data_IF_500104580233
#
_entry.id   IF_500104580233
#
_cell.length_a   1.000
_cell.length_b   1.000
_cell.length_c   1.000
_cell.angle_alpha   90.00
_cell.angle_beta   90.00
_cell.angle_gamma   90.00
#
_symmetry.space_group_name_H-M   'P 1'
#
loop_
_entity.id
_entity.type
_entity.pdbx_description
1 polymer ?
#
# COMPACT_ATOMS: atom_id res chain seq x y z
N UNK A 1 4.64 -1.64 -30.23
CA UNK A 1 4.84 -2.16 -28.82
C UNK A 1 5.32 -1.09 -27.42
N UNK A 2 5.77 0.28 -27.65
CA UNK A 2 6.54 0.48 -26.57
C UNK A 2 5.67 1.41 -25.67
N UNK A 3 4.51 1.76 -25.71
CA UNK A 3 3.61 2.27 -24.59
C UNK A 3 3.53 1.39 -23.25
N UNK A 4 3.11 -0.07 -22.95
CA UNK A 4 3.39 -1.18 -21.91
C UNK A 4 4.35 -0.45 -21.12
N UNK A 5 6.02 -0.06 -22.26
CA UNK A 5 7.50 -0.36 -21.07
C UNK A 5 7.08 0.36 -20.32
N UNK A 6 6.88 1.72 -20.67
CA UNK A 6 6.43 3.02 -19.77
C UNK A 6 5.31 3.09 -18.79
N UNK A 7 4.61 1.94 -18.58
CA UNK A 7 3.79 1.74 -17.19
C UNK A 7 3.96 1.83 -16.07
N UNK A 8 4.99 2.78 -15.49
CA UNK A 8 5.57 3.12 -13.98
C UNK A 8 4.82 1.95 -12.63
N UNK A 9 5.80 1.88 -11.84
CA UNK A 9 5.62 1.18 -10.46
C UNK A 9 4.58 1.46 -10.12
N UNK A 10 3.11 2.76 -10.95
CA UNK A 10 1.65 3.11 -9.95
C UNK A 10 0.63 2.54 -10.60
N UNK A 11 0.99 1.84 -11.45
CA UNK A 11 -0.15 0.80 -12.21
C UNK A 11 -0.24 -0.40 -11.70
N UNK A 12 1.14 -0.95 -10.90
CA UNK A 12 1.59 -2.19 -10.06
C UNK A 12 0.74 -2.16 -8.93
N UNK A 13 0.38 -0.83 -8.29
CA UNK A 13 0.17 -0.29 -6.81
C UNK A 13 -0.63 0.17 -6.97
N UNK A 14 -1.69 0.64 -7.99
CA UNK A 14 -2.95 0.46 -8.55
C UNK A 14 -3.76 -0.68 -8.32
N UNK A 15 -3.43 -1.65 -8.87
CA UNK A 15 -3.42 -2.71 -9.40
C UNK A 15 -3.47 -3.99 -7.93
N UNK A 16 -2.36 -3.52 -6.61
CA UNK A 16 -2.39 -4.39 -5.38
C UNK A 16 -3.55 -3.54 -4.81
N UNK A 17 -3.65 -2.19 -4.48
CA UNK A 17 -4.79 -1.84 -3.70
C UNK A 17 -6.52 -2.08 -4.47
N UNK A 18 -6.79 -2.00 -5.42
CA UNK A 18 -8.23 -2.29 -5.95
C UNK A 18 -7.99 -3.72 -6.40
N UNK A 19 -9.04 -4.68 -4.98
CA UNK A 19 -9.67 -5.76 -5.53
C UNK A 19 -11.01 -5.80 -5.18
N UNK A 20 -11.61 -6.95 -5.77
CA UNK A 20 -13.19 -7.29 -5.93
C UNK A 20 -13.71 -6.56 -4.22
N UNK A 21 -13.05 -6.81 -2.95
CA UNK A 21 -13.11 -6.39 -1.74
C UNK A 21 -13.64 -4.88 -1.84
N UNK A 22 -12.48 -3.57 -2.39
CA UNK A 22 -12.44 -2.35 -2.01
C UNK A 22 -13.83 -2.01 -3.21
N UNK A 23 -14.21 -2.96 -3.96
CA UNK A 23 -15.11 -2.50 -5.24
C UNK A 23 -16.72 -3.45 -4.11
N UNK A 24 -16.36 -4.25 -3.62
CA UNK A 24 -17.90 -4.39 -2.62
C UNK A 24 -17.78 -3.57 -1.90
N UNK A 25 -16.87 -3.26 -0.89
CA UNK A 25 -17.25 -2.44 -0.03
C UNK A 25 -17.68 -0.94 -0.41
N UNK A 26 -17.05 -0.18 -1.17
CA UNK A 26 -17.40 1.02 -1.93
C UNK A 26 -19.07 1.18 -2.22
N UNK A 27 -19.51 0.04 -3.25
CA UNK A 27 -20.43 -0.45 -3.57
C UNK A 27 -21.83 -0.10 -2.62
N UNK A 28 -21.74 -0.83 -1.58
CA UNK A 28 -22.20 -1.03 0.35
C UNK A 28 -22.57 0.06 0.57
N UNK A 29 -21.21 1.45 0.66
CA UNK A 29 -20.98 2.21 1.35
C UNK A 29 -21.85 3.00 0.18
N UNK A 30 -21.95 3.23 -0.97
CA UNK A 30 -22.48 4.33 -1.76
C UNK A 30 -23.79 3.85 -1.39
N UNK A 31 -24.15 2.82 -1.87
CA UNK A 31 -25.88 2.08 -1.48
C UNK A 31 -26.70 2.14 0.29
N UNK A 32 -25.39 2.57 0.96
CA UNK A 32 -26.07 3.13 2.47
C UNK A 32 -26.26 4.16 2.86
N UNK A 33 -24.88 5.01 2.44
CA UNK A 33 -24.59 6.29 2.94
C UNK A 33 -24.85 7.16 1.51
N UNK A 34 -25.24 6.81 0.19
CA UNK A 34 -24.97 7.86 -1.06
C UNK A 34 -23.98 8.52 -1.02
N UNK A 35 -24.37 9.77 -1.27
CA UNK A 35 -22.90 10.88 -1.20
C UNK A 35 -22.24 11.47 0.20
N UNK A 36 -22.69 10.83 1.13
CA UNK A 36 -22.38 11.50 2.40
C UNK A 36 -20.88 11.20 2.97
N UNK A 37 -20.30 10.04 2.41
CA UNK A 37 -18.84 9.36 2.47
C UNK A 37 -18.22 10.32 1.20
N UNK A 38 -18.66 10.54 0.63
CA UNK A 38 -16.93 11.43 -0.37
C UNK A 38 -16.11 12.03 -0.11
N UNK A 39 -16.31 12.98 1.10
CA UNK A 39 -15.44 13.62 1.20
C UNK A 39 -14.58 12.76 2.37
N UNK A 40 -14.90 12.00 2.71
CA UNK A 40 -13.96 10.91 3.65
C UNK A 40 -12.97 10.25 2.18
N UNK A 41 -13.71 9.76 1.66
CA UNK A 41 -12.50 9.25 0.03
C UNK A 41 -11.56 10.20 -0.67
N UNK A 42 -12.21 11.66 -0.66
CA UNK A 42 -11.72 12.60 -1.49
C UNK A 42 -10.12 12.54 0.36
N UNK A 43 -10.59 13.11 1.07
CA UNK A 43 -9.64 13.37 2.33
C UNK A 43 -8.16 12.01 2.22
N UNK A 44 -9.00 10.37 2.29
CA UNK A 44 -8.23 9.29 2.13
C UNK A 44 -7.18 9.39 0.92
N UNK A 45 -7.67 9.53 0.06
CA UNK A 45 -7.01 9.55 -1.41
C UNK A 45 -5.92 10.92 -1.14
N UNK A 46 -5.99 11.76 -1.02
CA UNK A 46 -5.06 13.14 -0.66
C UNK A 46 -4.24 11.91 0.62
N UNK A 47 -3.90 11.47 1.46
CA UNK A 47 -3.46 11.17 2.28
C UNK A 47 -2.78 9.85 1.91
N UNK A 48 -3.17 8.99 0.85
CA UNK A 48 -2.49 8.05 0.05
C UNK A 48 -1.69 8.66 -0.82
N UNK A 49 -2.12 9.27 -1.32
CA UNK A 49 -0.61 10.33 -2.72
C UNK A 49 0.30 10.71 -1.40
N UNK A 50 0.23 11.09 0.30
CA UNK A 50 1.49 11.28 0.87
C UNK A 50 2.39 10.33 0.68
N UNK A 51 1.04 9.31 1.39
CA UNK A 51 2.20 8.03 2.06
C UNK A 51 3.08 7.38 1.10
N UNK A 52 2.40 7.14 -0.63
CA UNK A 52 3.12 6.68 -1.37
C UNK A 52 4.15 7.58 -2.09
N UNK A 53 4.23 8.51 -1.53
CA UNK A 53 5.25 9.64 -2.21
C UNK A 53 6.56 9.35 -0.98
N UNK A 54 5.95 9.38 0.07
CA UNK A 54 6.93 8.54 1.56
C UNK A 54 8.09 7.36 1.14
N UNK A 55 6.85 6.25 0.66
CA UNK A 55 7.09 5.22 0.69
C UNK A 55 8.16 5.29 -0.51
N UNK A 56 8.18 5.79 -1.58
CA UNK A 56 8.87 5.87 -3.08
C UNK A 56 9.90 6.25 -3.01
N UNK A 57 10.23 7.49 -2.17
CA UNK A 57 11.04 8.19 -1.57
C UNK A 57 12.38 7.48 -0.65
N UNK A 58 11.34 6.87 0.34
CA UNK A 58 12.49 5.60 1.20
C UNK A 58 12.83 4.93 0.61
N UNK A 59 12.15 4.28 -0.70
CA UNK A 59 12.49 2.83 -1.33
C UNK A 59 13.98 3.20 -2.44
N UNK A 60 13.46 4.41 -2.60
CA UNK A 60 14.92 4.85 -3.84
C UNK A 60 16.30 5.70 -3.01
N UNK A 61 16.03 6.03 -1.80
CA UNK A 61 17.02 6.81 -0.91
C UNK A 61 17.73 5.59 -0.16
N UNK A 62 17.20 4.79 0.45
CA UNK A 62 17.43 3.26 1.48
C UNK A 62 18.43 2.51 0.05
N UNK A 63 17.36 2.62 -1.21
CA UNK A 63 17.26 1.07 -1.42
C UNK A 63 16.68 0.07 -1.09
N UNK A 64 15.93 -0.20 0.21
CA UNK A 64 15.38 -0.96 0.65
C UNK A 64 13.54 -0.83 0.76
N UNK A 65 12.67 -2.12 0.82
CA UNK A 65 11.74 -2.17 1.04
C UNK A 65 10.87 -1.24 2.39
N UNK A 66 10.09 -0.99 2.11
CA UNK A 66 9.16 -0.52 3.68
C UNK A 66 9.21 -1.31 4.60
N UNK A 67 9.37 -2.73 4.43
CA UNK A 67 9.27 -4.05 5.31
C UNK A 67 10.40 -4.03 5.98
N UNK A 68 11.97 -4.27 4.64
CA UNK A 68 12.73 -4.29 4.90
C UNK A 68 13.16 -2.89 6.36
N UNK A 69 13.11 -1.55 5.92
CA UNK A 69 13.32 -0.65 6.76
C UNK A 69 12.61 -0.84 8.08
N UNK A 70 11.65 -1.37 8.44
CA UNK A 70 10.52 -1.67 9.65
C UNK A 70 11.58 -2.73 10.32
N UNK A 71 11.74 -4.15 9.52
CA UNK A 71 12.61 -5.15 10.22
C UNK A 71 14.21 -4.63 10.87
N UNK A 72 14.85 -3.43 10.51
CA UNK A 72 15.80 -2.87 10.92
C UNK A 72 15.80 -1.47 12.04
N UNK A 73 14.16 -1.42 12.63
CA UNK A 73 14.14 -0.56 13.61
C UNK A 73 14.70 -1.29 14.61
N UNK A 74 15.02 -0.08 15.81
CA UNK A 74 15.43 -0.22 16.93
C UNK A 74 14.46 -1.02 18.01
N UNK A 75 13.42 -0.75 17.94
CA UNK A 75 12.07 -1.24 18.57
C UNK A 75 11.94 -2.71 18.50
N UNK A 76 12.43 -3.36 19.77
CA UNK A 76 12.02 -4.71 19.99
C UNK A 76 11.09 -5.00 19.32
N UNK A 77 9.31 -4.28 19.82
CA UNK A 77 8.46 -5.17 19.38
C UNK A 77 7.87 -5.10 17.83
N UNK A 78 8.32 -3.80 17.42
CA UNK A 78 8.03 -3.86 15.74
C UNK A 78 9.45 -4.56 14.90
N UNK A 79 9.81 -5.07 15.32
CA UNK A 79 11.31 -5.82 14.94
C UNK A 79 10.63 -7.44 14.74
N UNK A 80 10.19 -7.56 15.97
CA UNK A 80 9.38 -8.84 16.59
C UNK A 80 8.26 -8.88 15.32
N UNK A 81 7.30 -8.35 15.23
CA UNK A 81 6.59 -8.19 14.42
C UNK A 81 7.05 -8.12 12.96
N UNK A 82 7.92 -7.57 12.39
CA UNK A 82 8.46 -7.76 11.26
C UNK A 82 8.73 -8.91 11.07
N UNK A 83 9.29 -9.65 11.86
CA UNK A 83 10.00 -10.80 11.83
C UNK A 83 8.96 -11.83 11.41
N UNK A 84 7.93 -11.33 12.71
CA UNK A 84 6.77 -12.35 12.19
C UNK A 84 6.19 -12.32 10.75
N UNK A 85 5.83 -11.47 10.48
CA UNK A 85 5.07 -10.94 9.03
C UNK A 85 6.58 -11.34 7.68
N UNK A 86 7.52 -10.99 7.84
CA UNK A 86 8.52 -11.75 7.35
C UNK A 86 8.74 -12.91 6.97
N UNK A 87 9.22 -13.36 8.36
CA UNK A 87 9.41 -15.33 7.69
C UNK A 87 7.93 -16.23 7.62
N UNK A 88 6.37 -15.61 7.82
CA UNK A 88 6.17 -16.47 7.41
C UNK A 88 5.85 -16.18 5.72
N UNK A 89 6.77 -15.78 4.92
CA UNK A 89 6.50 -15.70 3.44
C UNK A 89 8.12 -16.86 2.73
N UNK A 90 8.73 -17.06 4.05
CA UNK A 90 10.44 -17.85 3.41
C UNK A 90 10.02 -19.15 3.90
N UNK A 91 9.30 -19.64 4.26
CA UNK A 91 9.47 -21.16 4.58
C UNK A 91 9.29 -21.89 3.46
N UNK A 92 9.02 -21.59 2.08
CA UNK A 92 8.61 -22.69 1.03
C UNK A 92 9.93 -22.59 -0.19
N UNK A 93 11.52 -22.73 0.32
CA UNK A 93 12.09 -22.88 -0.04
C UNK A 93 12.54 -23.99 0.81
#
# INVERSE_FOLDING_TARGET
>A
MQRLKNLGPGLLITAAFIGPGTVTTASIAGAKYGFALLWAVVFSTIATIILQEMSGRLGVVTRQGLGEALGQTENPILRLLAIVLYQGKDNHL
#
